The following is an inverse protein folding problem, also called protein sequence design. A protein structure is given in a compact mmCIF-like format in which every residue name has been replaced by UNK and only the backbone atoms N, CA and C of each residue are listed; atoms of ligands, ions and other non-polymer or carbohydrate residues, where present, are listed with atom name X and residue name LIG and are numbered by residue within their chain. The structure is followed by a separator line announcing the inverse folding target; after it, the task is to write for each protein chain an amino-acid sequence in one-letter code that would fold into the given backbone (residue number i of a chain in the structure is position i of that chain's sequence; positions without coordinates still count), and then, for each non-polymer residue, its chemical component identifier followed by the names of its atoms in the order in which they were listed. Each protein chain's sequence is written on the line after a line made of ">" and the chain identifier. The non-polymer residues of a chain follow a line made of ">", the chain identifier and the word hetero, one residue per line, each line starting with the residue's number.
data_IF_626358758411
#
_entry.id   IF_626358758411
#
_cell.length_a   1.000
_cell.length_b   1.000
_cell.length_c   1.000
_cell.angle_alpha   90.00
_cell.angle_beta   90.00
_cell.angle_gamma   90.00
#
_symmetry.space_group_name_H-M   'P 1'
#
loop_
_entity.id
_entity.type
_entity.pdbx_description
1 polymer ?
#
# COMPACT_ATOMS: atom_id res chain seq x y z
N UNK A 1 14.77 20.66 0.10
CA UNK A 1 13.73 19.79 -0.29
C UNK A 1 14.65 18.98 -0.84
N UNK A 2 14.11 17.68 -1.23
CA UNK A 2 14.86 16.53 -1.64
C UNK A 2 15.61 16.92 -3.29
N UNK A 3 16.74 16.80 -3.74
CA UNK A 3 17.01 17.10 -4.70
C UNK A 3 17.48 15.71 -5.69
N UNK A 4 16.92 16.04 -7.03
CA UNK A 4 17.38 14.56 -8.21
C UNK A 4 18.74 14.72 -7.95
N UNK A 5 19.39 13.19 -7.63
CA UNK A 5 21.00 13.17 -7.75
C UNK A 5 21.43 13.35 -9.47
N UNK A 6 22.35 13.76 -9.61
CA UNK A 6 22.28 13.66 -10.71
C UNK A 6 23.57 12.16 -11.32
N UNK A 7 23.38 11.50 -10.23
CA UNK A 7 23.58 10.03 -10.93
C UNK A 7 22.51 8.95 -11.77
N UNK A 8 21.58 9.50 -10.71
CA UNK A 8 20.11 9.17 -10.74
C UNK A 8 19.63 9.60 -12.72
N UNK A 9 19.53 11.31 -12.41
CA UNK A 9 19.49 11.63 -14.12
C UNK A 9 20.13 11.39 -14.99
N UNK A 10 21.25 11.27 -14.68
CA UNK A 10 22.38 10.29 -15.44
C UNK A 10 22.29 9.10 -15.97
N UNK A 11 22.07 8.17 -15.35
CA UNK A 11 21.64 6.99 -15.97
C UNK A 11 19.51 6.84 -16.41
N UNK A 12 18.96 7.63 -16.04
CA UNK A 12 17.79 7.69 -16.80
C UNK A 12 18.27 8.12 -17.91
N UNK A 13 18.65 9.55 -18.63
CA UNK A 13 19.28 9.92 -19.95
C UNK A 13 20.24 8.94 -20.39
N UNK A 14 21.01 8.19 -19.88
CA UNK A 14 21.63 7.50 -20.81
C UNK A 14 21.02 6.28 -21.45
N UNK A 15 20.00 5.67 -20.29
CA UNK A 15 19.24 4.70 -21.00
C UNK A 15 18.58 4.92 -22.17
N UNK A 16 18.19 6.53 -22.41
CA UNK A 16 17.28 7.22 -23.69
C UNK A 16 17.76 7.63 -24.82
N UNK A 17 19.40 7.42 -24.50
CA UNK A 17 20.42 8.07 -25.45
C UNK A 17 20.45 9.21 -25.19
N UNK A 18 20.27 10.18 -24.32
CA UNK A 18 20.06 11.36 -24.29
C UNK A 18 20.79 12.10 -23.01
N UNK A 19 22.05 11.08 -22.95
CA UNK A 19 23.03 11.60 -22.00
C UNK A 19 23.57 13.46 -22.18
N UNK A 20 23.78 14.07 -23.55
CA UNK A 20 24.20 14.96 -23.76
C UNK A 20 23.34 16.52 -22.92
N UNK A 21 22.54 16.03 -22.51
CA UNK A 21 21.28 16.69 -22.51
C UNK A 21 21.36 17.21 -20.84
N UNK A 22 22.48 16.41 -20.16
CA UNK A 22 22.36 16.19 -18.83
C UNK A 22 22.06 17.51 -17.84
N UNK A 23 23.18 18.54 -18.29
CA UNK A 23 22.91 19.70 -17.40
C UNK A 23 21.83 20.48 -17.92
N UNK A 24 21.60 20.38 -18.89
CA UNK A 24 19.86 21.37 -19.16
C UNK A 24 18.68 20.54 -18.61
N UNK A 25 18.91 18.95 -18.42
CA UNK A 25 17.70 18.46 -17.60
C UNK A 25 17.88 18.85 -15.85
N UNK A 26 19.27 19.01 -15.71
CA UNK A 26 19.10 18.88 -14.34
C UNK A 26 18.72 20.26 -13.87
N UNK A 27 19.05 21.47 -14.51
CA UNK A 27 18.85 22.79 -14.82
C UNK A 27 17.02 23.37 -15.04
N UNK A 28 16.66 22.25 -15.64
CA UNK A 28 15.04 22.24 -15.67
C UNK A 28 14.79 21.96 -14.61
N UNK A 29 14.54 20.79 -14.13
CA UNK A 29 14.74 20.35 -12.32
C UNK A 29 14.53 21.35 -11.44
N UNK A 30 15.81 22.19 -11.62
CA UNK A 30 16.01 23.12 -10.70
C UNK A 30 14.94 24.29 -10.91
N UNK A 31 14.60 24.56 -11.84
CA UNK A 31 13.95 25.54 -12.52
C UNK A 31 12.41 25.53 -12.38
N UNK A 32 11.76 24.42 -12.38
CA UNK A 32 10.96 23.42 -12.68
C UNK A 32 10.56 23.28 -10.94
N UNK A 33 11.05 22.82 -10.37
CA UNK A 33 10.86 22.18 -9.02
C UNK A 33 10.67 20.73 -8.77
N UNK A 34 11.22 19.87 -10.11
CA UNK A 34 10.94 18.73 -9.99
C UNK A 34 12.08 17.72 -8.79
N UNK A 35 11.45 17.48 -8.10
CA UNK A 35 12.24 16.92 -7.07
C UNK A 35 12.44 15.33 -7.52
N UNK A 36 11.81 14.52 -8.12
CA UNK A 36 11.81 13.29 -8.58
C UNK A 36 11.94 12.53 -10.19
N UNK A 37 12.30 11.63 -10.56
CA UNK A 37 12.48 11.41 -11.84
C UNK A 37 10.85 10.72 -12.73
N UNK A 38 10.04 10.66 -11.61
CA UNK A 38 8.68 10.57 -11.69
C UNK A 38 7.96 11.85 -12.44
N UNK A 39 8.26 13.00 -11.28
CA UNK A 39 7.89 14.65 -11.92
C UNK A 39 8.45 14.44 -13.91
N UNK A 40 9.49 14.18 -13.86
CA UNK A 40 10.43 14.71 -14.83
C UNK A 40 9.37 13.41 -16.36
N UNK A 41 8.95 12.33 -15.90
CA UNK A 41 7.91 11.88 -16.73
C UNK A 41 6.55 11.84 -17.04
N UNK A 42 6.00 12.67 -15.93
CA UNK A 42 4.91 13.26 -15.68
C UNK A 42 4.50 14.46 -16.44
N UNK A 43 5.54 15.22 -16.16
CA UNK A 43 5.65 16.49 -17.28
C UNK A 43 6.73 16.32 -18.14
N UNK A 44 6.83 15.20 -19.08
CA UNK A 44 7.17 15.05 -20.03
C UNK A 44 7.38 15.92 -21.22
N UNK A 45 5.87 16.00 -21.84
CA UNK A 45 5.98 17.17 -23.11
C UNK A 45 6.60 18.42 -22.99
N UNK A 46 6.84 19.51 -21.28
CA UNK A 46 7.08 20.52 -21.28
C UNK A 46 8.59 20.46 -21.19
N UNK A 47 8.86 19.15 -20.47
CA UNK A 47 10.83 18.52 -19.94
C UNK A 47 10.98 18.12 -21.70
N UNK A 48 10.62 17.59 -22.48
CA UNK A 48 10.96 17.73 -23.91
C UNK A 48 11.02 18.89 -24.93
N UNK A 49 10.00 20.00 -24.49
CA UNK A 49 10.42 21.12 -24.78
C UNK A 49 11.20 21.98 -24.80
N UNK A 50 12.06 21.92 -23.43
CA UNK A 50 12.01 22.63 -23.02
C UNK A 50 14.36 22.34 -23.10
N UNK A 51 14.15 21.07 -23.64
CA UNK A 51 15.56 20.58 -23.72
C UNK A 51 15.83 20.58 -25.68
N UNK A 52 14.91 20.78 -26.15
CA UNK A 52 14.81 21.27 -27.42
C UNK A 52 15.07 19.72 -28.27
N UNK A 53 14.55 19.10 -27.77
CA UNK A 53 14.52 17.16 -28.09
C UNK A 53 14.00 17.29 -29.63
N UNK A 54 15.03 16.57 -30.73
CA UNK A 54 14.87 16.54 -31.98
C UNK A 54 13.35 15.21 -31.98
N UNK A 55 13.00 15.66 -32.93
CA UNK A 55 11.32 14.77 -33.15
C UNK A 55 11.87 13.92 -32.69
N UNK A 56 12.84 12.87 -33.42
CA UNK A 56 13.06 11.11 -32.81
C UNK A 56 13.64 11.15 -31.45
N UNK A 57 13.94 11.72 -30.73
CA UNK A 57 14.45 12.04 -29.58
C UNK A 57 13.34 12.10 -28.69
N UNK A 58 12.33 13.17 -28.93
CA UNK A 58 11.15 13.50 -27.94
C UNK A 58 10.35 12.55 -28.36
N UNK A 59 9.88 11.31 -29.89
CA UNK A 59 9.01 10.05 -29.52
C UNK A 59 9.63 9.27 -29.05
N UNK A 60 11.06 8.94 -28.86
CA UNK A 60 11.67 7.89 -28.22
C UNK A 60 11.68 8.00 -26.53
N UNK A 61 12.09 9.37 -26.21
CA UNK A 61 11.52 9.63 -24.49
C UNK A 61 10.00 9.64 -24.23
N UNK A 62 9.23 10.09 -25.26
CA UNK A 62 7.84 9.95 -25.06
C UNK A 62 7.59 8.50 -24.83
N UNK A 63 8.01 7.60 -25.61
CA UNK A 63 7.71 6.36 -25.14
C UNK A 63 8.13 5.20 -24.51
N UNK A 64 9.65 5.78 -24.16
CA UNK A 64 10.74 5.08 -23.35
C UNK A 64 10.99 5.40 -21.81
N UNK A 65 10.24 6.86 -21.66
CA UNK A 65 10.60 7.59 -20.37
C UNK A 65 10.39 6.17 -18.83
N UNK A 66 9.04 5.99 -19.06
CA UNK A 66 8.71 5.25 -18.06
C UNK A 66 9.46 3.54 -18.30
N UNK A 67 10.16 3.20 -19.20
CA UNK A 67 11.01 1.83 -19.10
C UNK A 67 12.33 2.32 -18.56
N UNK A 68 12.84 3.52 -18.62
CA UNK A 68 14.02 4.28 -18.29
C UNK A 68 13.61 5.01 -16.84
N UNK A 69 12.69 5.11 -15.82
CA UNK A 69 11.97 5.01 -14.66
C UNK A 69 12.50 3.66 -13.85
N UNK A 70 12.15 3.02 -15.34
CA UNK A 70 11.96 1.71 -13.93
C UNK A 70 13.33 1.23 -14.02
N UNK A 71 14.29 0.85 -15.09
CA UNK A 71 15.62 0.65 -15.00
C UNK A 71 16.48 1.39 -13.98
N UNK A 72 16.46 2.93 -14.09
CA UNK A 72 17.19 3.15 -13.22
C UNK A 72 16.93 3.10 -11.76
N UNK A 73 15.89 2.36 -11.25
CA UNK A 73 15.16 2.19 -10.17
C UNK A 73 16.11 0.80 -9.57
N UNK A 74 16.37 0.25 -10.99
CA UNK A 74 17.31 -2.06 -11.08
C UNK A 74 18.85 -1.17 -10.54
N UNK A 75 19.51 0.11 -11.28
CA UNK A 75 20.77 0.17 -10.84
C UNK A 75 21.09 0.92 -9.99
N UNK A 76 19.83 1.00 -8.84
CA UNK A 76 20.84 1.36 -7.27
C UNK A 76 20.58 0.39 -5.94
N UNK A 77 20.43 -1.02 -6.60
CA UNK A 77 20.22 -2.16 -5.38
C UNK A 77 21.54 -2.81 -5.85
N UNK A 78 22.46 -3.09 -4.73
CA UNK A 78 23.57 -4.37 -4.69
C UNK A 78 22.83 -5.23 -5.11
N UNK A 79 24.39 -6.11 -5.86
CA UNK A 79 24.13 -7.15 -6.40
C UNK A 79 24.30 -8.57 -5.52
N UNK A 80 23.40 -9.20 -4.79
CA UNK A 80 23.49 -10.50 -4.76
C UNK A 80 23.08 -11.87 -5.28
N UNK A 81 24.01 -13.19 -5.08
CA UNK A 81 24.04 -14.05 -6.42
C UNK A 81 23.13 -15.51 -6.28
N UNK A 82 22.50 -15.45 -7.22
CA UNK A 82 21.78 -16.79 -6.92
C UNK A 82 22.62 -18.34 -6.38
N UNK A 83 21.72 -18.54 -5.46
CA UNK A 83 21.60 -19.97 -5.54
C UNK A 83 20.68 -20.49 -4.25
N UNK A 84 19.64 -20.65 -4.25
CA UNK A 84 18.55 -22.20 -4.09
C UNK A 84 17.45 -21.98 -3.78
N UNK A 85 17.00 -22.99 -4.30
CA UNK A 85 15.30 -22.86 -5.23
C UNK A 85 14.41 -23.30 -3.98
N UNK A 86 14.04 -22.57 -3.06
CA UNK A 86 12.71 -22.98 -2.46
C UNK A 86 12.06 -21.78 -2.14
N UNK A 87 11.28 -21.43 -3.30
CA UNK A 87 10.38 -20.53 -3.12
C UNK A 87 9.57 -20.21 -2.02
N UNK A 88 9.54 -19.55 -0.60
CA UNK A 88 9.18 -20.11 0.54
C UNK A 88 7.74 -19.65 0.09
N UNK A 89 6.47 -20.40 0.80
CA UNK A 89 5.11 -19.90 0.48
C UNK A 89 5.16 -19.08 1.86
N UNK A 90 6.22 -18.89 2.36
CA UNK A 90 6.09 -17.80 3.64
C UNK A 90 5.47 -16.10 3.06
N UNK A 91 5.62 -15.66 1.76
CA UNK A 91 5.56 -14.41 1.61
C UNK A 91 3.61 -14.42 0.93
N UNK A 92 3.43 -15.72 0.35
CA UNK A 92 2.15 -15.80 -0.04
C UNK A 92 1.20 -16.03 0.96
N UNK A 93 1.36 -17.05 1.48
CA UNK A 93 0.61 -16.89 3.25
C UNK A 93 0.72 -16.09 4.11
N UNK A 94 1.57 -15.35 4.47
CA UNK A 94 1.16 -13.36 4.67
C UNK A 94 0.59 -12.52 4.40
N UNK A 95 0.45 -12.95 3.06
CA UNK A 95 -0.50 -11.77 2.30
C UNK A 95 -2.38 -12.08 2.32
N UNK A 96 -2.46 -13.78 2.91
CA UNK A 96 -3.53 -14.02 3.06
C UNK A 96 -4.12 -14.16 4.20
N UNK A 97 -3.60 -13.66 5.08
CA UNK A 97 -3.52 -13.22 6.86
C UNK A 97 -4.83 -12.39 7.00
N UNK A 98 -6.05 -12.48 7.82
CA UNK A 98 -6.96 -11.58 8.23
C UNK A 98 -6.67 -11.46 9.64
N UNK A 99 -6.89 -10.67 10.81
CA UNK A 99 -6.99 -9.68 12.07
C UNK A 99 -8.04 -11.10 12.45
N UNK A 100 -7.76 -11.49 13.29
CA UNK A 100 -8.78 -11.94 14.43
C UNK A 100 -9.76 -11.17 14.88
N UNK A 101 -11.23 -11.22 14.93
CA UNK A 101 -12.46 -10.58 14.91
C UNK A 101 -12.51 -10.85 16.22
N UNK A 102 -11.96 -11.45 17.21
CA UNK A 102 -12.44 -11.46 18.94
C UNK A 102 -11.31 -9.98 19.41
N UNK A 103 -9.93 -10.63 18.69
CA UNK A 103 -8.90 -9.32 18.90
C UNK A 103 -9.07 -7.93 18.76
N UNK A 104 -9.59 -8.09 17.75
CA UNK A 104 -10.43 -6.58 16.84
C UNK A 104 -11.41 -6.04 18.09
N UNK A 105 -12.10 -7.06 18.20
CA UNK A 105 -13.08 -6.47 19.67
C UNK A 105 -13.12 -5.96 21.25
N UNK A 106 -12.24 -6.81 21.42
CA UNK A 106 -12.00 -7.51 22.91
C UNK A 106 -10.55 -6.51 23.15
N UNK A 107 -9.67 -6.34 22.15
CA UNK A 107 -8.16 -5.93 22.41
C UNK A 107 -8.20 -4.69 21.60
N UNK A 108 -8.17 -4.36 20.36
CA UNK A 108 -8.11 -2.97 19.91
C UNK A 108 -8.88 -1.74 19.97
N UNK A 109 -9.93 -1.78 20.75
CA UNK A 109 -10.63 -0.35 20.77
C UNK A 109 -9.30 0.28 22.63
N UNK A 110 -9.20 -0.71 23.18
CA UNK A 110 -8.81 -0.65 24.57
C UNK A 110 -7.28 0.11 24.30
N UNK A 111 -6.24 -0.64 23.29
CA UNK A 111 -4.85 -0.25 22.31
C UNK A 111 -5.49 1.39 21.82
N UNK A 112 -6.42 1.70 21.08
CA UNK A 112 -6.58 2.63 20.48
C UNK A 112 -6.45 3.98 21.35
N UNK A 113 -7.16 3.82 22.31
CA UNK A 113 -7.96 4.57 23.71
C UNK A 113 -6.12 5.04 24.13
N UNK A 114 -5.26 3.92 24.38
CA UNK A 114 -4.58 3.94 25.12
C UNK A 114 -2.98 5.03 24.19
N UNK A 115 -3.31 4.73 22.97
CA UNK A 115 -1.74 5.41 22.06
C UNK A 115 -2.37 6.49 21.60
N UNK A 116 -3.92 7.48 21.69
CA UNK A 116 -4.28 8.30 20.88
C UNK A 116 -4.94 9.15 21.67
N UNK A 117 -5.38 9.06 23.22
CA UNK A 117 -5.96 9.42 24.12
C UNK A 117 -7.03 9.68 24.05
N UNK A 118 -7.78 9.61 22.77
CA UNK A 118 -9.29 9.32 22.22
C UNK A 118 -10.33 8.45 22.39
N UNK A 119 -11.34 8.47 21.98
CA UNK A 119 -11.97 7.60 22.79
C UNK A 119 -12.73 6.61 21.17
N UNK A 120 -12.65 7.62 20.15
CA UNK A 120 -13.10 6.90 19.07
C UNK A 120 -12.65 8.01 18.00
N UNK A 121 -11.28 7.57 17.67
CA UNK A 121 -10.62 8.30 16.50
C UNK A 121 -11.26 7.78 15.45
N UNK A 122 -11.05 8.13 13.92
CA UNK A 122 -10.73 7.31 13.02
C UNK A 122 -9.89 6.73 12.19
N UNK A 123 -10.05 5.65 11.46
CA UNK A 123 -8.34 4.99 11.27
C UNK A 123 -7.23 5.90 10.40
N UNK A 124 -7.78 7.34 9.73
CA UNK A 124 -6.63 7.68 9.50
C UNK A 124 -5.98 8.49 10.56
N UNK A 125 -6.35 8.98 11.35
CA UNK A 125 -6.06 9.39 13.00
C UNK A 125 -5.42 8.44 13.45
N UNK A 126 -5.48 7.06 13.67
CA UNK A 126 -4.62 5.95 14.44
C UNK A 126 -3.82 5.46 13.40
N UNK A 127 -3.24 5.82 12.47
CA UNK A 127 -2.43 5.28 11.36
C UNK A 127 -1.12 5.29 11.81
N UNK A 128 -0.95 6.40 11.95
CA UNK A 128 0.24 7.22 11.99
C UNK A 128 0.95 6.26 13.95
N UNK A 129 -0.19 6.03 15.06
CA UNK A 129 0.66 5.28 16.05
C UNK A 129 0.40 3.89 16.15
N UNK A 130 -0.09 3.48 15.10
CA UNK A 130 -0.28 2.04 15.55
C UNK A 130 -0.03 1.71 13.97
N UNK A 131 -0.08 2.13 12.70
CA UNK A 131 -0.14 1.05 11.77
C UNK A 131 1.72 1.31 11.07
N UNK A 132 2.31 2.45 11.12
CA UNK A 132 2.98 2.77 10.77
C UNK A 132 4.35 3.66 11.27
N UNK A 133 3.72 4.39 12.47
CA UNK A 133 4.59 5.16 13.30
C UNK A 133 5.96 4.18 14.10
N UNK A 134 6.90 4.90 15.21
CA UNK A 134 7.67 4.52 15.88
C UNK A 134 7.08 3.28 16.95
N UNK A 135 5.83 3.42 17.29
CA UNK A 135 5.31 2.91 18.36
C UNK A 135 4.03 1.61 17.87
N UNK A 136 4.56 1.23 16.34
CA UNK A 136 3.27 1.16 15.73
C UNK A 136 3.79 -0.58 15.60
N UNK A 137 2.65 -1.39 15.79
CA UNK A 137 2.53 -2.61 16.51
C UNK A 137 3.68 -3.63 15.51
N UNK A 138 3.36 -3.38 14.64
CA UNK A 138 4.54 -3.84 13.60
C UNK A 138 6.09 -3.61 13.25
N UNK A 139 6.30 -2.27 13.87
CA UNK A 139 7.62 -1.78 14.03
C UNK A 139 8.80 -2.76 14.67
N UNK A 140 10.65 -2.72 13.93
CA UNK A 140 11.21 -3.98 14.63
C UNK A 140 10.58 -5.65 14.43
N UNK A 141 9.61 -5.85 14.19
CA UNK A 141 9.27 -7.22 13.49
C UNK A 141 9.74 -7.75 12.29
N UNK A 142 10.53 -8.63 11.98
CA UNK A 142 10.55 -9.17 10.31
C UNK A 142 9.50 -9.00 9.99
N UNK A 143 9.54 -8.23 8.67
CA UNK A 143 8.50 -8.96 7.47
C UNK A 143 8.46 -10.19 7.01
N UNK A 144 7.46 -10.68 7.08
CA UNK A 144 7.47 -12.30 6.29
C UNK A 144 7.11 -12.46 4.88
N UNK A 145 6.83 -11.38 3.92
CA UNK A 145 6.62 -10.79 3.07
C UNK A 145 8.07 -10.88 2.19
N UNK A 146 9.14 -9.84 2.78
CA UNK A 146 9.78 -9.25 2.37
C UNK A 146 11.64 -9.27 2.89
N UNK A 147 11.07 -9.91 4.44
CA UNK A 147 12.40 -10.21 5.04
C UNK A 147 13.09 -9.16 6.05
N UNK A 148 12.36 -8.01 5.11
CA UNK A 148 12.85 -6.43 6.16
C UNK A 148 12.25 -6.19 7.41
N UNK A 149 12.83 -5.35 8.24
CA UNK A 149 12.13 -5.06 9.54
C UNK A 149 10.97 -4.38 9.41
N UNK A 150 10.52 -3.77 9.82
CA UNK A 150 8.84 -3.44 10.05
C UNK A 150 7.54 -4.05 8.99
N UNK A 151 6.84 -4.60 9.71
CA UNK A 151 6.06 -5.77 9.21
C UNK A 151 4.48 -5.33 9.33
N UNK A 152 3.52 -5.78 8.80
CA UNK A 152 2.21 -5.62 8.91
C UNK A 152 1.60 -5.88 10.48
N UNK A 153 0.36 -5.93 10.83
CA UNK A 153 -0.02 -5.94 11.59
C UNK A 153 -0.64 -6.69 11.84
N UNK A 154 -1.04 -7.55 10.88
CA UNK A 154 -1.48 -9.30 10.83
C UNK A 154 -0.48 -10.02 10.85
N UNK A 155 0.88 -9.53 10.35
CA UNK A 155 2.36 -10.33 10.57
C UNK A 155 3.05 -10.13 12.25
N UNK A 156 2.70 -8.85 12.55
CA UNK A 156 3.30 -8.96 14.02
C UNK A 156 2.07 -9.51 14.78
N UNK A 157 1.16 -10.32 14.43
CA UNK A 157 -0.49 -10.76 15.64
C UNK A 157 -0.24 -11.93 15.74
N UNK A 158 0.35 -12.74 14.32
CA UNK A 158 0.36 -13.92 13.98
C UNK A 158 1.30 -14.83 14.83
N UNK A 159 2.46 -14.31 15.89
CA UNK A 159 3.09 -15.39 16.84
C UNK A 159 1.85 -15.32 18.25
N UNK A 160 0.80 -14.63 18.17
CA UNK A 160 0.23 -14.58 19.45
C UNK A 160 -1.01 -15.11 19.14
N UNK A 161 -1.31 -15.88 17.79
CA UNK A 161 -1.94 -16.41 17.16
C UNK A 161 -3.33 -15.29 17.09
N UNK A 162 -3.32 -14.13 17.27
CA UNK A 162 -4.48 -13.21 17.08
C UNK A 162 -4.52 -13.06 15.24
N UNK A 163 -3.46 -13.77 14.52
CA UNK A 163 -4.13 -13.39 12.55
C UNK A 163 -4.14 -14.67 12.68
N UNK A 164 -4.46 -14.71 11.43
CA UNK A 164 -4.99 -16.56 10.94
C UNK A 164 -5.31 -16.24 9.47
N UNK A 165 -5.58 -17.58 8.38
CA UNK A 165 -5.89 -17.00 7.31
C UNK A 165 -7.22 -16.50 7.49
N UNK A 166 -7.44 -15.55 6.59
CA UNK A 166 -8.60 -14.79 5.77
C UNK A 166 -10.22 -15.93 5.42
N UNK A 167 -11.08 -15.26 6.60
CA UNK A 167 -12.21 -16.27 6.24
C UNK A 167 -13.13 -15.35 5.80
N UNK A 168 -13.10 -14.06 5.56
CA UNK A 168 -14.10 -12.33 5.00
C UNK A 168 -12.99 -11.53 4.81
N UNK A 169 -13.75 -10.96 3.46
CA UNK A 169 -12.61 -9.56 3.25
C UNK A 169 -13.12 -8.13 3.49
N UNK A 170 -12.98 -7.50 4.42
CA UNK A 170 -13.89 -6.05 4.81
C UNK A 170 -13.83 -5.14 3.89
N UNK A 171 -14.57 -4.47 3.16
CA UNK A 171 -14.80 -3.61 2.06
C UNK A 171 -15.70 -2.22 3.04
N UNK A 172 -14.56 -1.11 3.05
CA UNK A 172 -14.86 -0.18 4.07
C UNK A 172 -14.04 1.35 4.08
N UNK A 173 -14.10 2.02 4.59
CA UNK A 173 -13.71 3.72 4.58
C UNK A 173 -12.87 3.74 5.54
N UNK A 174 -11.31 4.31 5.49
CA UNK A 174 -10.68 4.91 6.61
C UNK A 174 -11.17 6.04 7.01
N UNK A 175 -11.94 6.88 6.87
CA UNK A 175 -12.79 8.04 7.78
C UNK A 175 -13.85 7.54 8.95
N UNK A 176 -13.69 6.12 8.98
CA UNK A 176 -15.14 6.04 9.64
C UNK A 176 -13.92 5.67 11.38
N UNK A 177 -14.99 5.95 12.51
CA UNK A 177 -14.75 5.68 13.36
C UNK A 177 -14.18 4.42 14.47
N UNK A 178 -13.76 4.19 15.14
CA UNK A 178 -13.13 2.42 15.44
C UNK A 178 -14.50 2.34 16.00
N UNK A 179 -15.23 2.61 17.16
CA UNK A 179 -16.22 1.80 18.04
C UNK A 179 -17.51 2.19 16.73
N UNK A 180 -17.44 2.46 15.80
CA UNK A 180 -18.83 2.06 14.50
C UNK A 180 -18.85 1.14 14.21
N UNK A 181 -17.06 1.15 13.81
CA UNK A 181 -16.59 -0.29 12.97
C UNK A 181 -16.77 -1.28 13.69
N UNK A 182 -16.50 -1.36 15.00
CA UNK A 182 -16.44 -2.29 15.84
C UNK A 182 -18.23 -2.33 16.23
N UNK A 183 -18.91 -1.53 16.91
CA UNK A 183 -20.03 -1.90 16.83
C UNK A 183 -20.71 -2.56 15.59
N UNK A 184 -20.08 -2.11 14.93
CA UNK A 184 -21.40 -2.83 13.23
C UNK A 184 -20.55 -4.44 13.02
N UNK A 185 -19.54 -4.90 13.46
CA UNK A 185 -18.65 -6.03 13.54
C UNK A 185 -19.07 -6.75 14.67
N UNK A 186 -19.53 -6.42 15.68
CA UNK A 186 -20.22 -6.77 16.64
C UNK A 186 -21.75 -7.37 16.70
N UNK A 187 -22.18 -6.68 15.99
CA UNK A 187 -23.43 -6.89 15.37
C UNK A 187 -23.69 -8.03 13.97
N UNK A 188 -22.85 -7.55 13.47
CA UNK A 188 -22.74 -8.85 12.21
C UNK A 188 -22.22 -10.29 12.70
N UNK A 189 -21.23 -10.22 13.67
CA UNK A 189 -20.98 -11.58 14.39
C UNK A 189 -21.58 -12.50 14.61
N UNK A 190 -22.66 -11.46 15.83
CA UNK A 190 -23.86 -12.16 16.57
C UNK A 190 -24.97 -13.07 15.37
N UNK A 191 -25.34 -12.38 13.99
CA UNK A 191 -25.79 -13.17 12.75
C UNK A 191 -25.23 -14.46 12.65
N UNK A 192 -23.81 -14.21 12.54
CA UNK A 192 -22.76 -15.68 12.07
C UNK A 192 -23.30 -16.76 13.42
N UNK A 193 -23.66 -16.84 14.54
CA UNK A 193 -23.46 -17.61 15.33
C UNK A 193 -22.33 -17.45 16.63
N UNK A 194 -22.90 -17.85 17.34
CA UNK A 194 -21.85 -17.76 19.15
C UNK A 194 -20.73 -18.38 18.60
N UNK A 195 -20.80 -19.85 17.95
CA UNK A 195 -19.54 -20.20 17.99
C UNK A 195 -18.26 -19.63 16.74
N UNK A 196 -18.86 -19.28 15.60
CA UNK A 196 -18.42 -18.77 14.27
C UNK A 196 -17.55 -17.40 14.66
N UNK A 197 -17.59 -16.94 15.80
CA UNK A 197 -16.96 -15.37 15.98
C UNK A 197 -15.33 -15.69 16.03
N UNK A 198 -15.10 -17.01 16.87
CA UNK A 198 -13.70 -17.28 17.09
C UNK A 198 -12.85 -18.42 15.67
N UNK A 199 -13.83 -18.22 15.19
CA UNK A 199 -13.23 -18.51 13.50
C UNK A 199 -13.06 -17.67 12.49
N UNK A 200 -13.81 -16.44 12.69
CA UNK A 200 -13.68 -15.37 11.78
C UNK A 200 -12.39 -14.41 12.13
N UNK A 201 -11.67 -14.37 10.82
CA UNK A 201 -10.18 -13.54 10.46
C UNK A 201 -10.48 -12.81 9.13
N UNK A 202 -10.40 -11.58 9.49
CA UNK A 202 -11.01 -10.49 8.73
C UNK A 202 -9.77 -9.60 7.88
N UNK A 203 -9.95 -10.22 6.68
CA UNK A 203 -8.58 -9.62 5.53
C UNK A 203 -8.77 -7.96 5.33
N UNK A 204 -8.28 -7.52 6.07
CA UNK A 204 -8.89 -5.71 6.34
C UNK A 204 -7.36 -5.27 6.43
N UNK A 205 -7.75 -3.93 4.81
CA UNK A 205 -6.33 -3.61 4.77
C UNK A 205 -5.71 -2.79 5.48
N UNK A 206 -6.25 -2.28 6.90
CA UNK A 206 -5.47 -1.42 7.97
C UNK A 206 -4.80 -2.46 8.28
N UNK A 207 -4.86 -3.40 8.81
CA UNK A 207 -4.18 -4.56 9.21
C UNK A 207 -3.10 -5.52 8.41
N UNK A 208 -3.76 -5.53 6.99
CA UNK A 208 -2.93 -6.35 6.32
C UNK A 208 -2.32 -6.12 5.43
N UNK A 209 -2.26 -4.50 5.40
CA UNK A 209 -1.33 -3.60 4.30
C UNK A 209 0.00 -3.61 5.18
N UNK A 210 1.10 -3.40 4.35
CA UNK A 210 2.53 -3.04 5.54
C UNK A 210 2.22 -1.69 4.91
N UNK A 211 1.57 -1.02 5.74
CA UNK A 211 1.48 0.53 6.01
C UNK A 211 2.96 1.29 5.97
N UNK A 212 3.98 1.04 6.77
CA UNK A 212 5.37 1.26 6.77
C UNK A 212 6.20 1.11 5.25
N UNK A 213 5.55 -0.19 4.34
CA UNK A 213 6.51 0.01 3.31
C UNK A 213 5.63 0.97 2.12
N UNK A 214 4.03 1.49 2.50
CA UNK A 214 3.37 2.61 1.33
C UNK A 214 3.57 3.26 2.03
N UNK A 215 3.82 4.25 3.08
CA UNK A 215 4.89 5.53 3.32
C UNK A 215 5.86 5.72 3.10
N UNK A 216 7.09 4.55 3.09
CA UNK A 216 8.10 5.52 2.56
C UNK A 216 8.48 5.62 1.49
N UNK A 217 7.37 5.78 0.62
CA UNK A 217 7.77 6.77 -0.65
C UNK A 217 7.62 5.30 -1.79
N UNK A 218 7.31 4.07 -1.86
CA UNK A 218 6.74 3.17 -2.68
C UNK A 218 5.63 4.21 -3.55
N UNK A 219 6.14 4.14 -4.91
CA UNK A 219 4.55 4.05 -5.59
C UNK A 219 4.34 2.74 -6.12
N UNK A 220 3.18 2.67 -4.87
CA UNK A 220 1.53 1.78 -5.37
C UNK A 220 1.41 2.33 -6.43
N UNK A 221 1.34 1.64 -7.06
CA UNK A 221 0.59 2.04 -8.91
C UNK A 221 -1.30 1.23 -8.28
N UNK A 222 -2.07 2.22 -9.00
CA UNK A 222 -3.17 2.06 -9.21
C UNK A 222 -3.54 0.09 -9.87
N UNK A 223 -2.46 0.11 -10.81
CA UNK A 223 -2.77 -1.48 -10.82
C UNK A 223 -2.06 -2.20 -10.38
N UNK A 224 -1.09 -1.88 -9.35
CA UNK A 224 -0.45 -2.85 -8.09
C UNK A 224 -1.46 -3.26 -7.17
N UNK A 225 -2.13 -2.12 -7.02
CA UNK A 225 -3.77 -1.70 -5.89
C UNK A 225 -4.62 -2.82 -6.83
N UNK A 226 -5.17 -3.16 -7.84
CA UNK A 226 -5.95 -3.59 -8.28
C UNK A 226 -5.75 -4.92 -8.20
N UNK A 227 -4.43 -5.38 -8.57
CA UNK A 227 -3.84 -6.66 -8.64
C UNK A 227 -3.61 -7.57 -7.19
N UNK A 228 -3.15 -6.48 -6.05
CA UNK A 228 -3.20 -6.87 -5.22
C UNK A 228 -4.53 -7.32 -4.33
N UNK A 229 -5.39 -5.92 -4.04
CA UNK A 229 -7.05 -5.97 -3.71
C UNK A 229 -7.83 -7.17 -4.71
N UNK A 230 -7.78 -7.31 -5.80
CA UNK A 230 -8.62 -8.13 -6.81
C UNK A 230 -8.54 -9.72 -6.43
N UNK A 231 -7.13 -9.98 -6.50
CA UNK A 231 -6.49 -11.11 -6.18
C UNK A 231 -6.89 -11.72 -4.61
N UNK A 232 -6.67 -11.00 -3.66
CA UNK A 232 -7.28 -11.24 -2.33
C UNK A 232 -8.53 -11.49 -2.26
N UNK A 233 -9.39 -10.66 -2.80
CA UNK A 233 -10.54 -10.56 -2.91
C UNK A 233 -11.18 -11.97 -2.98
N UNK A 234 -10.49 -12.05 -4.69
CA UNK A 234 -11.34 -13.40 -4.95
C UNK A 234 -10.33 -14.65 -4.26
N UNK A 235 -9.53 -14.78 -3.84
CA UNK A 235 -8.98 -15.87 -3.13
C UNK A 235 -9.86 -16.43 -1.67
N UNK A 236 -10.04 -15.14 -0.87
CA UNK A 236 -10.77 -14.84 0.31
C UNK A 236 -12.11 -15.26 0.33
N UNK A 237 -13.12 -14.92 -1.36
CA UNK A 237 -14.48 -15.59 -1.69
C UNK A 237 -15.41 -14.74 -0.95
N UNK A 238 -15.21 -14.45 0.24
CA UNK A 238 -16.38 -14.03 0.91
C UNK A 238 -16.04 -12.55 1.36
N UNK A 239 -16.71 -11.39 0.88
CA UNK A 239 -16.78 -9.80 1.21
C UNK A 239 -17.81 -9.76 2.17
N UNK A 240 -17.82 -8.42 3.19
CA UNK A 240 -18.48 -7.64 4.39
C UNK A 240 -18.13 -6.47 3.25
N UNK A 241 -19.17 -5.40 3.48
CA UNK A 241 -19.67 -4.40 3.02
C UNK A 241 -20.24 -3.35 4.14
N UNK A 242 -19.08 -2.79 4.67
CA UNK A 242 -19.73 -1.54 5.52
C UNK A 242 -19.87 0.01 4.95
N UNK A 243 -21.39 0.50 5.37
CA UNK A 243 -21.71 1.92 5.17
C UNK A 243 -22.03 2.24 6.74
N UNK A 244 -21.40 3.56 6.53
CA UNK A 244 -21.61 4.37 7.95
C UNK A 244 -23.07 4.75 8.38
N UNK A 245 -23.42 5.03 6.96
CA UNK A 245 -25.22 5.34 6.66
C UNK A 245 -26.04 4.76 5.71
N UNK A 246 -27.01 5.20 6.23
CA UNK A 246 -27.94 3.94 5.31
C UNK A 246 -28.06 5.07 3.97
N UNK A 247 -28.15 6.61 4.03
CA UNK A 247 -28.53 7.32 3.06
C UNK A 247 -27.26 7.99 2.89
N UNK A 248 -26.78 7.93 1.94
CA UNK A 248 -25.60 8.71 0.78
C UNK A 248 -24.27 8.22 1.77
N UNK A 249 -23.86 6.91 2.01
CA UNK A 249 -23.10 6.51 2.70
C UNK A 249 -21.21 6.50 1.83
N UNK A 250 -20.42 7.11 3.07
CA UNK A 250 -18.88 7.45 1.84
C UNK A 250 -19.08 6.84 1.82
N UNK A 251 -19.08 5.03 1.76
CA UNK A 251 -18.69 4.03 1.00
C UNK A 251 -19.06 4.50 -0.36
N UNK A 252 -19.91 4.94 -0.68
CA UNK A 252 -20.21 4.50 -2.07
C UNK A 252 -19.73 5.56 -2.99
N UNK A 253 -19.31 6.70 -2.25
CA UNK A 253 -18.04 8.02 -2.84
C UNK A 253 -16.94 7.08 -3.31
N UNK A 254 -16.62 6.40 -2.66
CA UNK A 254 -15.03 6.00 -2.76
C UNK A 254 -14.89 5.19 -4.08
N UNK A 255 -13.96 5.36 -4.93
CA UNK A 255 -13.24 4.43 -6.08
C UNK A 255 -12.78 3.25 -5.79
N UNK A 256 -12.35 3.34 -4.90
CA UNK A 256 -12.03 1.45 -4.51
C UNK A 256 -12.85 0.63 -3.95
N UNK A 257 -14.12 1.23 -3.01
CA UNK A 257 -15.10 0.49 -2.44
C UNK A 257 -15.81 0.49 -3.95
N UNK A 258 -16.30 0.77 -4.95
CA UNK A 258 -16.70 0.78 -5.54
C UNK A 258 -16.47 -0.24 -6.90
N UNK A 259 -14.58 -0.57 -6.90
CA UNK A 259 -13.99 -1.60 -7.16
C UNK A 259 -14.40 -2.87 -6.94
N UNK A 260 -13.85 -2.49 -5.67
CA UNK A 260 -13.89 -4.21 -4.69
C UNK A 260 -15.18 -4.61 -5.02
N UNK A 261 -16.64 -4.14 -4.66
CA UNK A 261 -17.96 -4.60 -5.50
C UNK A 261 -17.84 -5.12 -6.65
N UNK A 262 -17.53 -4.49 -7.47
CA UNK A 262 -17.30 -4.89 -8.96
C UNK A 262 -16.66 -5.92 -9.30
N UNK A 263 -15.49 -6.07 -8.39
CA UNK A 263 -14.09 -7.58 -8.40
C UNK A 263 -15.15 -8.42 -7.85
N UNK A 264 -16.10 -8.54 -6.49
CA UNK A 264 -16.90 -9.61 -5.74
C UNK A 264 -18.23 -9.91 -6.35
N UNK A 265 -18.51 -9.26 -7.63
CA UNK A 265 -19.75 -9.65 -8.42
C UNK A 265 -19.46 -9.95 -9.58
N UNK A 266 -18.00 -10.25 -10.02
CA UNK A 266 -17.38 -11.12 -11.43
C UNK A 266 -17.19 -12.49 -11.19
#
# INVERSE_FOLDING_TARGET
>A
MPKISEAAMRAFLTFLDLETYLQAALDWCEKEGAASLEEVVEESTDFAQSLKLKNLERKRFEKRAQEALADSRKSTAPAESLADSRKSAAPAESRMRGVSATWVLDVFPAMVKSSTGKDSPSFIEIAPFLAHGDAGIGKGKVCPRDGMPDSSIVDALFSEGNSGRSTIFLSWVWSYKVLDVCSALARWLKTQGTNASALVFIWWCFFTNNQFRIQSGGTVTTQDLCETFGDQLKKVGRMLIMMNKYRDPEYVKRIWCIFEVHMAAA
#
